data_IF_790084465432
#
_entry.id   IF_790084465432
#
_cell.length_a   1.000
_cell.length_b   1.000
_cell.length_c   1.000
_cell.angle_alpha   90.00
_cell.angle_beta   90.00
_cell.angle_gamma   90.00
#
_symmetry.space_group_name_H-M   'P 1'
#
loop_
_entity.id
_entity.type
_entity.pdbx_description
1 polymer ?
#
# COMPACT_ATOMS: atom_id res chain seq x y z
N UNK A 1 1.77 -10.63 -18.44
CA UNK A 1 2.95 -10.10 -18.98
C UNK A 1 4.16 -9.77 -17.48
N UNK A 2 5.19 -9.58 -17.64
CA UNK A 2 6.51 -9.64 -16.92
C UNK A 2 6.73 -8.13 -17.06
N UNK A 3 7.11 -7.55 -15.84
CA UNK A 3 7.56 -6.17 -15.77
C UNK A 3 8.64 -6.14 -14.77
N UNK A 4 10.00 -6.03 -15.38
CA UNK A 4 11.31 -6.47 -14.44
C UNK A 4 12.03 -5.11 -13.72
N UNK A 5 12.19 -5.79 -12.81
CA UNK A 5 12.37 -4.06 -11.42
C UNK A 5 14.24 -3.42 -12.32
N UNK A 6 14.28 -3.58 -13.19
CA UNK A 6 15.21 -2.24 -14.03
C UNK A 6 13.92 -1.34 -14.01
N UNK A 7 13.05 -1.37 -14.59
CA UNK A 7 11.79 -0.53 -14.92
C UNK A 7 10.93 0.28 -14.05
N UNK A 8 11.73 1.11 -13.29
CA UNK A 8 11.40 1.70 -11.87
C UNK A 8 11.47 3.25 -12.39
N UNK A 9 10.28 3.88 -11.02
CA UNK A 9 10.15 5.47 -11.21
C UNK A 9 10.01 5.40 -9.40
N UNK A 10 10.44 6.90 -8.98
CA UNK A 10 10.88 7.01 -7.69
C UNK A 10 9.89 7.92 -7.28
N UNK A 11 8.56 8.37 -8.29
CA UNK A 11 8.01 9.26 -8.03
C UNK A 11 6.76 9.01 -8.84
N UNK A 12 5.63 9.06 -8.62
CA UNK A 12 3.98 8.64 -8.89
C UNK A 12 3.65 10.15 -9.56
N UNK A 13 3.67 10.15 -10.68
CA UNK A 13 3.34 11.24 -11.79
C UNK A 13 3.02 10.63 -13.20
N UNK A 14 1.53 11.92 -13.91
CA UNK A 14 1.26 11.75 -14.69
C UNK A 14 2.38 12.00 -15.82
N UNK A 15 3.56 12.35 -16.12
CA UNK A 15 4.78 12.54 -16.89
C UNK A 15 5.62 11.15 -17.48
N UNK A 16 4.97 10.27 -16.00
CA UNK A 16 6.49 9.15 -16.42
C UNK A 16 5.97 8.21 -17.99
N UNK A 17 6.89 7.60 -18.65
CA UNK A 17 6.38 7.43 -19.99
C UNK A 17 6.00 5.53 -19.69
N UNK A 18 4.75 5.22 -19.41
CA UNK A 18 4.46 3.98 -19.58
C UNK A 18 5.78 2.69 -19.93
N UNK A 19 5.94 1.66 -19.06
CA UNK A 19 6.95 0.65 -19.64
C UNK A 19 6.15 -0.26 -20.27
N UNK A 20 4.84 -0.13 -20.59
CA UNK A 20 3.84 -1.21 -20.56
C UNK A 20 2.60 -0.72 -21.09
N UNK A 21 1.87 -1.16 -21.93
CA UNK A 21 0.13 -1.16 -21.87
C UNK A 21 -0.66 -2.52 -21.69
N UNK A 22 -1.43 -2.46 -21.40
CA UNK A 22 -2.32 -3.46 -20.56
C UNK A 22 -3.70 -3.48 -21.28
N UNK A 23 -5.22 -3.85 -21.93
CA UNK A 23 -6.13 -4.34 -21.47
C UNK A 23 -6.74 -4.62 -20.24
N UNK A 24 -7.73 -3.86 -19.35
CA UNK A 24 -8.74 -4.25 -18.65
C UNK A 24 -8.89 -5.72 -18.60
N UNK A 25 -8.78 -6.77 -17.20
CA UNK A 25 -8.47 -7.77 -16.91
C UNK A 25 -7.01 -8.50 -17.14
N UNK A 26 -5.75 -7.45 -17.39
CA UNK A 26 -4.65 -8.44 -17.49
C UNK A 26 -3.92 -8.89 -16.55
N UNK A 27 -3.37 -10.05 -16.22
CA UNK A 27 -1.96 -9.85 -15.14
C UNK A 27 -1.30 -9.84 -15.56
N UNK A 28 -0.28 -8.59 -14.66
CA UNK A 28 0.74 -8.43 -14.70
C UNK A 28 1.90 -9.23 -13.41
N UNK A 29 2.88 -9.29 -13.79
CA UNK A 29 3.59 -9.77 -12.25
C UNK A 29 4.66 -8.63 -12.88
N UNK A 30 5.20 -8.47 -11.61
CA UNK A 30 5.78 -7.60 -11.16
C UNK A 30 7.60 -7.74 -10.86
N UNK A 31 8.66 -7.71 -11.02
CA UNK A 31 9.94 -7.93 -10.17
C UNK A 31 10.03 -6.58 -9.12
N UNK A 32 10.21 -6.81 -7.88
CA UNK A 32 10.61 -5.41 -7.09
C UNK A 32 12.38 -5.84 -6.89
N UNK A 33 12.86 -4.15 -6.63
CA UNK A 33 13.90 -4.28 -5.68
C UNK A 33 13.16 -3.99 -3.97
N UNK A 34 14.18 -4.08 -3.01
CA UNK A 34 13.78 -3.91 -1.88
C UNK A 34 13.59 -2.37 -1.71
N UNK A 35 12.99 -1.42 -0.54
CA UNK A 35 13.04 -0.22 -0.73
C UNK A 35 14.37 0.51 -0.69
N UNK A 36 15.41 0.06 -0.72
CA UNK A 36 16.69 0.54 -0.12
C UNK A 36 17.54 0.70 -2.26
N UNK A 37 16.42 0.13 -3.33
CA UNK A 37 16.92 -0.40 -4.59
C UNK A 37 18.21 -1.54 -4.59
N UNK A 38 17.98 -2.54 -3.43
CA UNK A 38 19.05 -4.01 -3.38
C UNK A 38 20.20 -3.03 -3.08
N UNK A 39 20.42 -1.65 -2.26
CA UNK A 39 22.12 -1.11 -2.47
C UNK A 39 22.54 -2.00 -0.81
N UNK A 40 21.61 -2.57 0.21
CA UNK A 40 22.00 -3.08 1.69
C UNK A 40 22.25 -5.08 0.95
N UNK A 41 23.43 -5.28 0.93
CA UNK A 41 23.71 -6.60 0.93
C UNK A 41 24.45 -7.11 1.66
N UNK A 42 24.84 -6.28 2.62
CA UNK A 42 25.26 -7.32 4.00
C UNK A 42 24.92 -5.82 5.59
N UNK A 43 25.64 -6.62 6.51
CA UNK A 43 25.07 -5.34 7.48
C UNK A 43 26.15 -4.54 7.46
N UNK A 44 27.57 -5.00 7.21
CA UNK A 44 28.77 -3.59 7.04
C UNK A 44 27.97 -2.66 6.80
N UNK A 45 27.18 -2.57 5.26
CA UNK A 45 26.77 -1.64 4.66
C UNK A 45 26.50 -0.03 5.66
N UNK A 46 27.61 1.07 5.02
CA UNK A 46 27.25 1.99 5.67
C UNK A 46 26.26 2.74 5.19
N UNK A 47 25.06 3.06 6.08
CA UNK A 47 23.57 3.65 5.99
C UNK A 47 23.87 5.08 5.39
N UNK A 48 24.82 5.85 5.62
CA UNK A 48 24.89 7.32 5.62
C UNK A 48 25.67 7.45 4.15
N UNK A 49 25.38 6.30 3.24
CA UNK A 49 26.81 6.20 1.50
C UNK A 49 25.62 5.72 0.96
N UNK A 50 24.07 5.11 1.58
CA UNK A 50 23.23 5.23 0.22
C UNK A 50 22.96 6.37 -0.80
N UNK A 51 22.60 6.16 -2.19
CA UNK A 51 22.04 6.79 -2.90
C UNK A 51 20.46 7.20 -2.22
N UNK A 52 20.35 8.31 -1.65
CA UNK A 52 18.89 8.88 -1.36
C UNK A 52 18.32 9.14 -2.52
N UNK A 53 18.56 8.91 -3.80
CA UNK A 53 17.86 9.78 -4.60
C UNK A 53 17.11 8.48 -5.26
N UNK A 54 17.34 7.22 -4.85
CA UNK A 54 16.87 5.81 -5.34
C UNK A 54 16.59 4.69 -4.00
N UNK A 55 15.58 5.50 -3.27
CA UNK A 55 14.88 5.29 -2.15
C UNK A 55 13.33 5.22 -2.71
N UNK A 56 12.83 3.89 -2.65
CA UNK A 56 11.55 3.44 -2.76
C UNK A 56 11.29 3.07 -4.30
N UNK A 57 11.84 2.16 -5.15
CA UNK A 57 11.57 2.16 -6.08
C UNK A 57 10.09 1.52 -6.91
N UNK A 58 9.26 2.07 -7.23
CA UNK A 58 8.49 1.41 -7.90
C UNK A 58 8.80 1.07 -9.09
N UNK A 59 7.96 -0.54 -9.62
CA UNK A 59 8.13 -0.74 -10.99
C UNK A 59 7.14 -0.46 -11.26
N UNK A 60 7.31 -0.05 -12.70
CA UNK A 60 6.31 0.54 -13.67
C UNK A 60 6.85 1.94 -14.20
N UNK A 61 5.94 2.70 -14.74
CA UNK A 61 3.78 2.34 -14.58
C UNK A 61 3.48 1.89 -15.69
N UNK A 62 2.77 1.05 -15.60
CA UNK A 62 1.78 0.56 -16.14
C UNK A 62 0.86 1.28 -16.97
N UNK A 63 0.07 1.69 -18.18
CA UNK A 63 -0.78 1.78 -18.96
C UNK A 63 -1.79 1.20 -18.72
N UNK A 64 -2.87 1.19 -18.36
CA UNK A 64 -4.31 0.22 -18.45
C UNK A 64 -5.06 0.82 -19.40
N UNK A 65 -5.10 0.33 -20.67
CA UNK A 65 -6.04 0.80 -21.70
C UNK A 65 -7.50 0.85 -21.11
N UNK A 66 -8.47 1.80 -21.92
CA UNK A 66 -9.26 2.43 -21.43
C UNK A 66 -9.84 3.18 -20.30
N UNK A 67 -8.82 3.13 -19.31
CA UNK A 67 -8.98 4.13 -17.91
C UNK A 67 -8.63 5.41 -17.92
N UNK A 68 -9.67 6.03 -17.62
CA UNK A 68 -9.90 7.75 -17.78
C UNK A 68 -10.20 8.13 -16.44
N UNK A 69 -10.10 9.44 -16.20
CA UNK A 69 -9.57 10.24 -14.95
C UNK A 69 -11.94 9.83 -14.69
N UNK A 70 -11.53 9.73 -13.52
CA UNK A 70 -13.00 9.00 -12.41
C UNK A 70 -13.16 8.01 -12.38
N UNK A 71 -12.69 7.06 -13.23
CA UNK A 71 -13.06 6.02 -12.78
C UNK A 71 -12.46 5.51 -11.59
N UNK A 72 -12.48 3.94 -11.39
CA UNK A 72 -11.20 3.25 -10.48
C UNK A 72 -11.05 2.16 -10.97
N UNK A 73 -9.12 1.83 -10.47
CA UNK A 73 -9.10 1.04 -10.92
C UNK A 73 -8.69 -0.47 -9.89
N UNK A 74 -9.32 -1.29 -10.35
CA UNK A 74 -9.67 -2.52 -9.36
C UNK A 74 -7.99 -3.74 -9.04
N UNK A 75 -7.11 -3.35 -8.33
CA UNK A 75 -5.98 -4.22 -8.22
C UNK A 75 -6.17 -5.31 -7.45
N UNK A 76 -6.66 -6.55 -7.91
CA UNK A 76 -6.35 -7.69 -7.33
C UNK A 76 -5.02 -8.46 -7.55
N UNK A 77 -4.42 -8.32 -5.83
CA UNK A 77 -3.27 -9.61 -5.17
C UNK A 77 -3.41 -10.55 -5.82
N UNK A 78 -2.73 -11.10 -6.53
CA UNK A 78 -2.91 -12.80 -6.82
C UNK A 78 -2.28 -13.36 -6.31
N UNK A 79 -0.62 -12.88 -5.86
CA UNK A 79 0.45 -13.46 -5.50
C UNK A 79 1.26 -12.45 -5.31
N UNK A 80 2.48 -12.78 -3.79
CA UNK A 80 3.30 -11.98 -3.64
C UNK A 80 4.31 -13.59 -3.71
N UNK A 81 5.60 -13.17 -3.69
CA UNK A 81 6.65 -14.05 -3.72
C UNK A 81 8.04 -13.26 -3.57
N UNK A 82 8.47 -13.91 -2.29
CA UNK A 82 9.85 -12.99 -1.79
C UNK A 82 11.11 -13.76 -2.43
N UNK A 83 11.71 -13.07 -3.23
CA UNK A 83 12.45 -13.58 -4.04
C UNK A 83 14.65 -13.87 -3.17
N UNK A 84 14.68 -13.54 -2.09
CA UNK A 84 15.24 -13.50 -0.83
C UNK A 84 15.30 -14.19 0.20
N UNK A 85 15.86 -15.13 1.13
CA UNK A 85 15.86 -16.02 2.11
C UNK A 85 16.65 -14.63 3.18
N UNK A 86 16.64 -14.11 2.84
CA UNK A 86 17.25 -12.69 3.73
C UNK A 86 16.49 -11.09 3.66
N UNK A 87 15.76 -11.03 4.65
CA UNK A 87 15.44 -8.98 4.14
C UNK A 87 16.18 -8.42 5.13
N UNK A 88 16.21 -7.06 4.45
CA UNK A 88 16.70 -6.08 5.58
C UNK A 88 16.27 -5.05 6.54
N UNK A 89 16.39 -4.58 7.58
CA UNK A 89 15.72 -4.18 8.40
C UNK A 89 17.11 -2.59 9.11
N UNK A 90 16.91 -1.77 9.21
CA UNK A 90 17.24 -0.12 9.53
C UNK A 90 16.52 0.19 10.65
N UNK A 91 17.40 0.79 11.60
CA UNK A 91 17.05 1.64 12.59
C UNK A 91 17.86 2.78 12.48
N UNK A 92 18.08 3.94 12.67
CA UNK A 92 18.82 5.67 12.89
C UNK A 92 18.62 6.45 13.53
N UNK A 93 19.21 7.27 13.84
CA UNK A 93 18.85 8.37 14.62
C UNK A 93 18.22 9.38 13.41
N UNK A 94 16.93 9.79 14.53
CA UNK A 94 15.86 10.71 13.73
C UNK A 94 14.72 10.08 12.97
N UNK A 95 14.58 8.74 12.56
CA UNK A 95 13.93 8.04 11.62
C UNK A 95 13.32 7.08 12.75
N UNK A 96 11.56 7.27 12.20
CA UNK A 96 10.86 6.30 12.80
C UNK A 96 10.13 6.94 14.18
N UNK A 97 9.23 6.59 15.33
CA UNK A 97 8.84 6.87 16.21
C UNK A 97 9.86 7.22 17.83
N UNK A 98 10.94 6.29 17.22
CA UNK A 98 11.86 6.37 18.57
C UNK A 98 13.61 6.38 18.13
N UNK A 99 13.74 6.80 17.14
CA UNK A 99 14.85 7.57 16.26
C UNK A 99 15.34 8.64 16.96
N UNK A 100 15.07 9.35 18.11
CA UNK A 100 15.81 10.62 18.64
C UNK A 100 16.38 10.02 19.93
N UNK A 101 15.98 8.89 20.31
CA UNK A 101 16.61 8.55 21.34
C UNK A 101 17.73 7.01 20.85
N UNK A 102 18.05 7.08 19.82
CA UNK A 102 18.90 6.68 18.82
C UNK A 102 20.61 7.03 18.69
N UNK A 103 21.85 6.96 18.83
CA UNK A 103 22.95 7.55 19.06
C UNK A 103 23.43 7.21 17.51
N UNK A 104 23.48 5.97 16.71
CA UNK A 104 24.06 5.55 15.90
C UNK A 104 23.05 4.51 14.82
N UNK A 105 22.92 4.99 13.45
CA UNK A 105 22.21 3.59 12.55
C UNK A 105 22.64 2.50 12.50
N UNK A 106 21.72 1.63 12.69
CA UNK A 106 21.69 0.02 12.52
C UNK A 106 21.54 -0.98 11.49
N UNK A 107 22.17 -1.55 10.59
CA UNK A 107 21.47 -1.77 9.46
C UNK A 107 21.17 -3.85 10.00
N UNK A 108 20.43 -4.28 10.05
CA UNK A 108 20.41 -5.71 10.06
C UNK A 108 19.80 -6.70 9.40
N UNK A 109 20.70 -7.81 8.89
CA UNK A 109 20.25 -8.87 7.93
C UNK A 109 19.33 -9.68 8.58
N UNK A 110 18.22 -9.86 8.21
CA UNK A 110 17.53 -10.59 9.08
C UNK A 110 17.37 -12.07 8.22
N UNK A 111 17.54 -13.02 8.46
CA UNK A 111 17.14 -14.50 8.26
C UNK A 111 15.88 -14.75 7.87
N UNK A 112 15.29 -15.50 7.10
CA UNK A 112 13.89 -16.19 6.96
C UNK A 112 14.54 -17.62 6.81
N UNK A 113 13.53 -18.22 8.02
CA UNK A 113 13.76 -19.80 7.99
C UNK A 113 12.16 -20.19 8.01
N UNK A 114 11.67 -21.45 7.98
CA UNK A 114 10.18 -21.70 7.45
C UNK A 114 9.25 -21.10 7.92
N UNK A 115 9.10 -19.55 7.25
CA UNK A 115 8.01 -18.62 7.37
C UNK A 115 7.93 -18.09 8.31
N UNK A 116 9.19 -17.94 8.93
CA UNK A 116 9.52 -16.93 9.96
C UNK A 116 10.93 -15.97 9.62
N UNK A 117 10.98 -14.69 10.13
CA UNK A 117 11.93 -13.85 10.22
C UNK A 117 12.42 -14.33 11.51
N UNK A 118 13.92 -14.15 11.74
CA UNK A 118 14.62 -14.64 12.92
C UNK A 118 15.72 -12.69 13.09
N UNK A 119 14.27 -12.63 14.16
CA UNK A 119 15.07 -11.31 14.77
C UNK A 119 15.88 -11.41 15.90
N UNK A 120 16.20 -9.75 16.17
CA UNK A 120 17.68 -10.34 17.63
C UNK A 120 17.08 -11.02 18.58
N UNK A 121 17.70 -11.71 19.49
CA UNK A 121 17.33 -11.95 20.25
C UNK A 121 16.27 -13.18 19.65
N UNK A 122 16.74 -13.97 18.88
CA UNK A 122 16.46 -15.20 18.58
C UNK A 122 14.86 -15.11 18.49
N UNK A 123 14.29 -13.86 18.16
CA UNK A 123 12.62 -13.69 18.29
C UNK A 123 11.72 -14.37 16.93
N UNK A 124 11.08 -15.08 16.38
CA UNK A 124 10.94 -15.67 15.60
C UNK A 124 9.07 -14.89 15.19
N UNK A 125 9.40 -14.30 14.21
CA UNK A 125 7.87 -13.45 13.88
C UNK A 125 7.55 -13.82 12.49
N UNK A 126 6.31 -14.69 12.06
CA UNK A 126 5.36 -14.97 10.65
C UNK A 126 5.91 -14.41 9.72
N UNK A 127 5.95 -14.44 9.23
CA UNK A 127 6.18 -13.80 7.48
C UNK A 127 4.56 -13.44 7.25
N UNK A 128 3.76 -12.16 6.93
CA UNK A 128 2.80 -11.51 6.33
C UNK A 128 3.43 -10.83 4.71
N UNK A 129 3.69 -11.47 3.46
CA UNK A 129 4.62 -10.68 2.66
C UNK A 129 3.25 -9.54 2.14
N UNK A 130 3.60 -8.23 1.82
CA UNK A 130 2.40 -7.20 1.72
C UNK A 130 3.80 -5.91 0.50
N UNK A 131 2.85 -5.08 0.27
CA UNK A 131 2.79 -4.23 -0.74
C UNK A 131 2.57 -2.78 0.02
N UNK A 132 3.84 -2.37 0.13
CA UNK A 132 4.28 -0.66 1.12
C UNK A 132 4.05 -0.14 0.03
N UNK A 133 4.65 -0.16 -1.01
CA UNK A 133 4.34 1.25 -2.00
C UNK A 133 3.41 0.68 -2.94
N UNK A 134 2.61 1.14 -3.38
CA UNK A 134 1.18 0.53 -4.52
C UNK A 134 0.09 1.84 -4.73
N UNK A 135 0.55 2.27 -6.53
CA UNK A 135 -0.16 3.51 -6.46
C UNK A 135 -0.76 3.53 -8.00
N UNK A 136 -1.43 4.67 -8.39
CA UNK A 136 -1.33 5.64 -9.83
C UNK A 136 -0.57 6.71 -9.70
N UNK A 137 -0.43 7.53 -11.09
CA UNK A 137 -0.18 8.68 -11.10
C UNK A 137 -0.97 9.47 -10.76
N UNK A 138 -1.03 10.88 -9.68
CA UNK A 138 -1.94 11.74 -9.57
C UNK A 138 -2.06 12.83 -10.29
N UNK A 139 -3.31 13.28 -10.54
CA UNK A 139 -3.97 14.38 -11.48
C UNK A 139 -2.62 15.71 -11.44
N UNK A 140 -2.09 16.12 -10.21
CA UNK A 140 -1.36 17.39 -9.96
C UNK A 140 0.09 16.99 -10.33
N UNK A 141 1.27 17.47 -9.55
CA UNK A 141 2.34 17.40 -9.53
C UNK A 141 2.90 16.22 -8.91
N UNK A 142 3.94 15.74 -9.73
CA UNK A 142 4.75 14.46 -9.59
C UNK A 142 4.88 14.28 -7.79
N UNK A 143 4.13 12.90 -7.01
CA UNK A 143 4.53 12.81 -5.85
C UNK A 143 5.51 11.83 -5.20
N UNK A 144 6.51 11.84 -4.43
CA UNK A 144 7.27 10.99 -4.35
C UNK A 144 6.68 9.46 -3.73
N UNK A 145 7.38 8.16 -4.42
CA UNK A 145 6.99 7.36 -3.90
C UNK A 145 7.12 6.83 -2.43
N UNK A 146 7.95 7.24 -1.99
CA UNK A 146 7.75 7.34 -0.51
C UNK A 146 6.72 8.50 0.24
N UNK A 147 5.57 8.90 0.02
CA UNK A 147 4.58 9.76 0.19
C UNK A 147 2.97 9.18 -0.26
N UNK A 148 2.29 8.57 0.81
CA UNK A 148 1.04 8.05 0.45
C UNK A 148 0.47 9.26 -0.06
N UNK A 149 -1.14 9.60 -0.51
CA UNK A 149 -1.98 10.18 -0.91
C UNK A 149 -3.17 9.34 -0.92
N UNK A 150 -3.82 10.32 -1.54
CA UNK A 150 -5.55 9.87 -2.00
C UNK A 150 -4.76 9.08 -3.41
N UNK A 151 -3.88 8.60 -4.52
CA UNK A 151 -3.70 8.37 -5.27
C UNK A 151 -2.83 6.71 -4.64
N UNK A 152 -2.92 6.65 -3.87
CA UNK A 152 -1.78 5.41 -3.04
C UNK A 152 -0.81 5.82 -2.93
N UNK A 153 0.57 4.85 -3.11
CA UNK A 153 1.84 5.77 -3.03
C UNK A 153 2.43 4.78 -1.73
N UNK A 154 2.57 4.63 -0.91
CA UNK A 154 3.36 4.68 0.43
C UNK A 154 3.00 3.91 1.56
N UNK A 155 1.67 3.68 1.48
CA UNK A 155 0.34 2.99 2.16
C UNK A 155 0.89 2.43 3.68
N UNK A 156 1.97 1.57 3.30
CA UNK A 156 2.69 0.61 4.46
C UNK A 156 1.44 -0.04 5.27
N UNK A 157 0.21 -0.59 4.06
CA UNK A 157 -1.03 -0.87 4.78
C UNK A 157 -1.01 -2.52 4.95
N UNK A 158 -0.28 -3.39 6.18
CA UNK A 158 0.05 -4.80 6.01
C UNK A 158 -1.02 -5.49 5.98
N UNK A 159 -2.48 -5.54 5.41
CA UNK A 159 -3.44 -5.57 4.90
C UNK A 159 -3.42 -6.03 2.94
N UNK A 160 -2.64 -5.42 2.40
CA UNK A 160 -2.30 -5.40 1.05
C UNK A 160 -1.37 -6.36 0.57
N UNK A 161 -2.26 -7.74 1.38
CA UNK A 161 -1.69 -8.83 0.89
C UNK A 161 -1.75 -10.08 -0.60
N UNK A 162 -1.31 -10.95 -0.86
CA UNK A 162 -2.54 -11.81 -1.41
C UNK A 162 -3.33 -12.19 -1.27
N UNK A 163 -4.48 -12.46 -2.30
CA UNK A 163 -5.95 -12.30 -1.95
C UNK A 163 -6.82 -11.33 -1.70
N UNK A 164 -6.14 -9.84 -1.06
CA UNK A 164 -6.57 -8.79 -0.79
C UNK A 164 -7.21 -8.09 -2.45
N UNK A 165 -7.82 -6.97 -2.41
CA UNK A 165 -8.27 -6.09 -3.78
C UNK A 165 -8.39 -4.56 -3.18
N UNK A 166 -6.96 -3.86 -3.96
CA UNK A 166 -6.98 -2.33 -3.43
C UNK A 166 -7.72 -1.81 -4.78
N UNK A 167 -8.31 -0.81 -4.73
CA UNK A 167 -9.02 0.17 -5.49
C UNK A 167 -8.75 1.65 -5.49
N UNK A 168 -8.09 1.48 -6.39
CA UNK A 168 -7.46 3.18 -6.53
C UNK A 168 -8.11 4.21 -7.74
N UNK A 169 -7.99 5.24 -7.44
CA UNK A 169 -8.76 6.19 -8.46
C UNK A 169 -7.82 6.27 -9.90
N UNK A 170 -8.63 6.57 -10.44
CA UNK A 170 -8.06 6.86 -11.95
C UNK A 170 -8.11 8.63 -12.21
N UNK A 171 -7.33 8.85 -12.06
CA UNK A 171 -6.64 9.97 -11.96
C UNK A 171 -6.57 10.90 -13.19
N UNK A 172 -5.53 10.08 -14.10
CA UNK A 172 -5.25 10.32 -15.44
C UNK A 172 -5.45 9.38 -16.74
N UNK A 173 -5.48 9.45 -18.20
CA UNK A 173 -5.59 8.58 -18.90
C UNK A 173 -4.50 7.23 -18.71
N UNK A 174 -4.65 6.44 -18.43
CA UNK A 174 -4.55 4.68 -18.12
C UNK A 174 -3.97 4.40 -16.65
N UNK A 175 -4.33 5.37 -15.67
CA UNK A 175 -3.77 5.26 -14.77
C UNK A 175 -2.39 5.58 -14.22
N UNK A 176 -1.79 5.15 -15.32
CA UNK A 176 -0.23 4.77 -15.04
C UNK A 176 0.18 4.00 -13.38
N UNK A 177 -0.27 2.47 -13.17
CA UNK A 177 0.12 2.08 -12.15
C UNK A 177 1.66 1.55 -11.60
N UNK A 178 1.94 1.55 -10.99
CA UNK A 178 3.11 0.85 -10.29
C UNK A 178 3.41 0.64 -8.95
N UNK A 179 4.09 -0.31 -8.29
CA UNK A 179 4.00 -0.60 -6.71
C UNK A 179 5.79 -1.44 -7.05
N UNK A 180 6.01 -1.28 -5.81
CA UNK A 180 7.29 -1.68 -5.02
C UNK A 180 7.14 -1.95 -4.01
N UNK A 181 8.37 -1.66 -2.79
CA UNK A 181 8.76 -2.12 -1.60
C UNK A 181 8.05 -3.04 -1.01
N UNK A 182 8.18 -4.33 -1.02
CA UNK A 182 7.82 -5.40 -0.29
C UNK A 182 8.60 -5.26 0.71
N UNK A 183 7.75 -5.87 1.99
CA UNK A 183 7.88 -6.34 3.67
C UNK A 183 7.42 -7.83 3.45
N UNK A 184 8.49 -8.61 3.53
CA UNK A 184 8.10 -9.91 4.29
C UNK A 184 7.46 -9.97 5.38
N UNK A 185 7.43 -9.35 6.52
CA UNK A 185 6.24 -8.71 7.81
C UNK A 185 6.83 -7.27 7.98
N UNK A 186 5.69 -6.87 8.37
CA UNK A 186 5.29 -5.62 9.07
C UNK A 186 4.50 -5.18 9.78
N UNK A 187 4.70 -4.69 10.95
CA UNK A 187 3.91 -4.62 11.70
C UNK A 187 3.37 -3.05 11.78
N UNK A 188 1.61 -2.87 12.29
CA UNK A 188 0.98 -1.63 12.71
C UNK A 188 1.96 -0.11 13.26
N UNK A 189 1.66 0.66 12.37
CA UNK A 189 2.23 1.87 12.84
C UNK A 189 3.83 1.99 11.96
N UNK A 190 4.53 1.12 11.45
CA UNK A 190 5.81 0.55 11.35
C UNK A 190 6.85 1.63 11.97
N UNK A 191 7.26 0.93 13.46
CA UNK A 191 7.44 2.20 14.58
C UNK A 191 9.35 2.74 13.84
N UNK A 192 9.91 1.86 13.06
CA UNK A 192 11.18 1.84 13.36
C UNK A 192 11.72 2.52 11.96
N UNK A 193 10.71 2.91 11.29
CA UNK A 193 10.81 3.40 10.22
C UNK A 193 11.18 2.42 8.77
N UNK A 194 10.84 1.45 9.12
CA UNK A 194 11.00 0.57 8.08
C UNK A 194 10.40 -1.33 8.08
N UNK A 195 9.57 -2.07 7.53
CA UNK A 195 9.19 -3.10 7.69
C UNK A 195 10.61 -4.26 7.47
N UNK A 196 10.20 -5.60 7.29
CA UNK A 196 11.52 -6.26 6.52
C UNK A 196 11.49 -6.60 5.39
N UNK A 197 12.55 -5.28 4.78
CA UNK A 197 13.14 -4.97 3.70
C UNK A 197 13.22 -6.12 2.24
N UNK A 198 12.43 -6.30 1.48
CA UNK A 198 12.82 -7.66 0.98
C UNK A 198 12.55 -7.35 -1.13
N UNK A 199 13.50 -7.74 -1.44
CA UNK A 199 12.95 -8.34 -3.38
C UNK A 199 12.34 -8.96 -3.45
N UNK A 200 10.96 -9.08 -4.30
CA UNK A 200 10.21 -9.93 -4.72
C UNK A 200 9.50 -9.99 -6.29
N UNK A 201 8.44 -10.67 -6.64
CA UNK A 201 7.28 -10.87 -7.27
C UNK A 201 6.00 -10.90 -6.75
N UNK A 202 5.26 -9.68 -7.43
CA UNK A 202 3.80 -9.10 -7.36
C UNK A 202 3.22 -9.81 -8.31
N UNK A 203 2.07 -10.82 -8.44
CA UNK A 203 1.44 -11.11 -9.64
C UNK A 203 0.01 -9.95 -9.39
N UNK A 204 -0.14 -9.07 -9.85
CA UNK A 204 -1.76 -8.29 -10.21
C UNK A 204 -2.88 -8.78 -10.78
N UNK A 205 -3.91 -8.80 -10.75
CA UNK A 205 -4.81 -8.65 -12.08
C UNK A 205 -5.29 -6.76 -11.76
N UNK A 206 -5.53 -5.90 -13.04
CA UNK A 206 -5.73 -4.61 -13.39
C UNK A 206 -6.99 -4.62 -14.12
N UNK A 207 -8.24 -3.95 -13.36
CA UNK A 207 -9.12 -3.95 -13.57
C UNK A 207 -9.94 -2.74 -13.89
N UNK A 208 -10.24 -2.22 -15.13
CA UNK A 208 -10.71 -0.80 -14.74
C UNK A 208 -12.36 -0.95 -14.59
N UNK A 209 -12.94 -0.33 -13.76
CA UNK A 209 -13.93 0.07 -13.36
C UNK A 209 -15.08 1.75 -13.49
N UNK A 210 -15.93 1.52 -14.41
CA UNK A 210 -16.12 2.22 -14.91
C UNK A 210 -18.00 3.13 -13.94
N UNK A 211 -17.76 4.34 -13.45
CA UNK A 211 -19.35 4.83 -13.34
C UNK A 211 -19.52 4.11 -11.61
N UNK A 212 -18.42 3.94 -11.08
CA UNK A 212 -18.40 3.59 -9.55
C UNK A 212 -18.30 4.11 -8.45
N UNK A 213 -18.44 5.39 -7.78
CA UNK A 213 -18.16 6.39 -6.86
C UNK A 213 -17.73 5.52 -5.75
N UNK A 214 -16.47 5.59 -4.97
CA UNK A 214 -16.01 4.67 -4.31
C UNK A 214 -15.36 5.82 -3.30
N UNK A 215 -15.17 5.16 -2.14
CA UNK A 215 -14.22 6.34 -0.94
C UNK A 215 -12.68 5.96 -1.43
N UNK A 216 -12.02 5.83 -2.21
CA UNK A 216 -10.65 5.96 -2.66
C UNK A 216 -9.88 6.27 -1.96
N UNK A 217 -8.50 5.78 -1.30
CA UNK A 217 -7.98 4.24 -1.83
C UNK A 217 -9.03 3.43 -0.51
N UNK A 218 -9.07 2.29 -1.32
CA UNK A 218 -10.17 1.28 -0.17
C UNK A 218 -9.55 -0.49 -0.52
N UNK A 219 -9.57 -0.95 0.18
CA UNK A 219 -9.16 -1.96 0.35
C UNK A 219 -10.32 -3.26 0.50
N UNK A 220 -10.09 -4.38 -0.05
CA UNK A 220 -10.74 -5.45 0.59
C UNK A 220 -10.24 -6.63 0.74
N UNK A 221 -10.47 -7.84 1.99
CA UNK A 221 -9.88 -8.75 1.82
C UNK A 221 -11.11 -9.95 1.98
N UNK A 222 -10.70 -10.96 1.95
CA UNK A 222 -11.88 -12.07 2.58
C UNK A 222 -12.96 -11.88 3.12
N UNK A 223 -12.55 -10.90 4.43
CA UNK A 223 -13.44 -11.10 5.87
C UNK A 223 -13.84 -9.62 5.95
N UNK A 224 -12.94 -8.35 5.05
CA UNK A 224 -13.29 -6.72 5.75
C UNK A 224 -13.32 -6.18 4.52
N UNK A 225 -13.91 -4.88 4.89
CA UNK A 225 -13.82 -4.08 3.92
C UNK A 225 -13.28 -2.90 4.97
N UNK A 226 -12.08 -2.40 3.57
CA UNK A 226 -11.29 -0.98 4.51
C UNK A 226 -11.23 0.14 4.15
N UNK A 227 -11.82 1.41 4.60
CA UNK A 227 -11.49 2.66 3.76
C UNK A 227 -9.88 3.09 4.22
N UNK A 228 -8.76 3.71 3.76
CA UNK A 228 -7.82 4.19 3.71
C UNK A 228 -7.58 5.82 3.76
N UNK A 229 -6.70 6.17 4.13
CA UNK A 229 -6.41 7.99 4.07
C UNK A 229 -5.09 8.22 4.82
N UNK A 230 -4.41 9.17 4.10
CA UNK A 230 -3.33 9.46 4.49
C UNK A 230 -3.58 11.14 5.03
N UNK A 231 -2.82 11.51 5.48
CA UNK A 231 -2.97 12.55 6.11
C UNK A 231 -1.63 13.21 6.74
N UNK A 232 -1.46 14.58 7.31
CA UNK A 232 0.08 15.22 7.92
C UNK A 232 0.06 14.61 9.56
N UNK A 233 -1.11 14.72 9.88
CA UNK A 233 -1.38 14.14 11.30
C UNK A 233 -2.65 12.63 11.32
N UNK A 234 -2.00 11.68 12.40
CA UNK A 234 -2.69 10.59 13.15
C UNK A 234 -4.39 10.35 12.96
N UNK A 235 -4.88 11.86 13.49
CA UNK A 235 -5.57 12.17 13.75
C UNK A 235 -6.83 12.90 12.81
N UNK A 236 -6.03 13.34 11.84
CA UNK A 236 -6.52 13.60 10.61
C UNK A 236 -6.83 12.50 9.72
N UNK A 237 -5.95 11.74 9.16
CA UNK A 237 -6.14 10.24 8.34
C UNK A 237 -7.04 9.11 9.50
N UNK A 238 -7.12 9.22 10.14
CA UNK A 238 -8.23 8.20 11.57
C UNK A 238 -9.44 9.00 10.98
N UNK A 239 -9.44 10.45 11.11
CA UNK A 239 -11.33 11.28 11.14
C UNK A 239 -11.30 10.68 9.52
N UNK A 240 -10.41 10.93 8.35
CA UNK A 240 -11.01 10.99 6.94
C UNK A 240 -10.76 9.45 6.67
N UNK A 241 -10.21 8.69 6.93
CA UNK A 241 -11.02 6.84 6.65
C UNK A 241 -11.86 6.50 7.53
N UNK A 242 -12.26 6.99 8.88
CA UNK A 242 -13.88 6.96 8.85
C UNK A 242 -14.98 7.65 8.24
N UNK A 243 -14.62 8.81 8.04
CA UNK A 243 -15.53 9.69 7.32
C UNK A 243 -15.80 8.95 5.89
N UNK A 244 -15.03 8.47 5.43
CA UNK A 244 -14.76 7.88 3.99
C UNK A 244 -15.82 6.31 4.37
N UNK A 245 -15.97 5.46 5.21
CA UNK A 245 -16.72 4.63 5.34
C UNK A 245 -17.87 4.87 6.05
N UNK A 246 -18.41 6.14 6.58
CA UNK A 246 -19.50 6.26 7.40
C UNK A 246 -20.37 7.19 6.10
N UNK A 247 -19.39 8.07 5.17
CA UNK A 247 -20.73 8.38 3.99
C UNK A 247 -20.64 7.63 2.86
N UNK A 248 -19.70 6.52 2.64
CA UNK A 248 -19.84 5.29 1.70
C UNK A 248 -21.17 4.95 2.20
N UNK A 249 -21.70 4.78 3.75
CA UNK A 249 -22.60 3.28 4.06
C UNK A 249 -23.67 4.66 3.70
N UNK A 250 -23.87 5.79 4.12
CA UNK A 250 -24.65 6.52 3.84
C UNK A 250 -25.31 6.51 2.44
N UNK A 251 -24.33 7.13 1.64
CA UNK A 251 -24.78 7.13 0.04
C UNK A 251 -24.78 6.13 -0.87
N UNK A 252 -24.71 4.61 0.07
CA UNK A 252 -25.06 3.31 -0.91
C UNK A 252 -26.32 2.32 0.17
N UNK A 253 -26.69 3.08 0.90
CA UNK A 253 -27.83 2.55 1.43
C UNK A 253 -28.82 3.23 2.07
N UNK A 254 -30.54 2.90 2.05
CA UNK A 254 -31.15 3.99 3.02
C UNK A 254 -30.93 4.72 4.13
N UNK A 255 -29.80 4.52 4.91
CA UNK A 255 -29.56 4.55 6.47
C UNK A 255 -29.40 6.58 6.27
N UNK A 256 -29.52 7.20 7.33
CA UNK A 256 -29.09 8.44 7.57
C UNK A 256 -27.52 8.61 7.84
N UNK A 257 -26.45 9.48 7.63
CA UNK A 257 -25.46 9.81 8.32
C UNK A 257 -25.11 9.18 9.69
N UNK A 258 -25.91 9.66 10.79
CA UNK A 258 -26.14 9.30 11.87
C UNK A 258 -25.90 7.69 12.11
N UNK A 259 -27.10 6.92 11.70
CA UNK A 259 -27.27 5.70 11.40
C UNK A 259 -25.65 5.05 11.14
N UNK A 260 -25.59 5.27 9.74
CA UNK A 260 -23.94 4.78 9.38
C UNK A 260 -23.22 4.84 10.85
N UNK A 261 -22.63 6.04 11.13
CA UNK A 261 -21.62 6.57 12.46
C UNK A 261 -21.80 5.87 13.60
N UNK A 262 -23.28 5.49 13.97
CA UNK A 262 -23.71 4.64 15.05
C UNK A 262 -23.33 3.34 14.92
N UNK A 263 -23.38 2.56 13.74
CA UNK A 263 -22.85 1.28 13.40
C UNK A 263 -21.62 1.45 13.13
N UNK A 264 -20.65 1.83 12.71
CA UNK A 264 -19.65 1.79 12.77
C UNK A 264 -18.94 2.50 13.99
N UNK A 265 -19.32 3.15 15.07
CA UNK A 265 -18.89 2.76 16.20
C UNK A 265 -18.94 1.69 17.23
N UNK A 266 -19.83 0.79 16.81
CA UNK A 266 -20.11 -0.38 17.52
C UNK A 266 -19.36 -1.82 16.63
N UNK A 267 -19.43 -1.45 15.02
CA UNK A 267 -19.50 -2.80 14.48
C UNK A 267 -17.95 -2.59 13.72
N UNK A 268 -16.97 -1.65 13.68
CA UNK A 268 -15.72 -1.40 12.41
C UNK A 268 -14.92 -0.71 14.02
N UNK A 269 -13.97 -0.83 12.94
CA UNK A 269 -12.43 -0.96 13.75
C UNK A 269 -11.83 0.46 13.00
N UNK A 270 -11.48 1.47 13.89
CA UNK A 270 -10.17 2.78 13.07
C UNK A 270 -8.80 1.78 13.89
N UNK A 271 -8.39 1.58 12.92
CA UNK A 271 -6.74 0.96 12.62
C UNK A 271 -5.58 2.08 12.24
N UNK A 272 -4.14 2.10 12.53
CA UNK A 272 -3.15 2.29 12.11
C UNK A 272 -2.32 1.30 10.82
N UNK A 273 -1.97 1.92 9.77
CA UNK A 273 -1.38 1.24 8.89
C UNK A 273 0.31 2.02 9.13
N UNK A 274 1.29 2.97 9.00
CA UNK A 274 2.16 3.33 9.74
C UNK A 274 1.63 5.11 10.32
N UNK A 275 2.83 5.24 11.19
CA UNK A 275 3.18 6.60 11.60
C UNK A 275 4.48 7.18 10.89
N UNK A 276 5.22 7.22 10.64
CA UNK A 276 6.67 7.23 9.63
C UNK A 276 6.91 7.96 8.99
N UNK A 277 6.22 8.19 7.62
CA UNK A 277 6.27 9.02 6.76
C UNK A 277 5.90 9.70 7.05
N UNK A 278 6.16 11.00 5.54
CA UNK A 278 5.84 12.20 5.26
C UNK A 278 4.17 12.10 5.77
N UNK A 279 3.56 11.62 5.46
CA UNK A 279 1.99 11.66 5.75
C UNK A 279 1.69 10.40 6.30
N UNK A 280 0.66 10.31 7.38
CA UNK A 280 0.31 9.04 8.66
C UNK A 280 -0.73 8.65 7.59
N UNK A 281 -0.96 7.07 8.01
CA UNK A 281 -1.01 6.50 7.06
C UNK A 281 -2.78 5.52 8.21
N UNK A 282 -3.88 5.84 8.06
CA UNK A 282 -4.73 4.81 8.93
C UNK A 282 -5.66 4.25 7.84
N UNK A 283 -6.50 2.75 8.18
CA UNK A 283 -7.53 2.59 7.81
C UNK A 283 -8.64 2.05 8.73
N UNK A 284 -10.16 2.57 8.23
CA UNK A 284 -11.23 2.31 9.19
C UNK A 284 -11.89 0.74 8.35
N UNK A 285 -11.80 -0.28 9.10
CA UNK A 285 -12.38 -1.57 8.93
C UNK A 285 -13.75 -2.01 9.63
N UNK A 286 -14.80 -2.59 8.37
CA UNK A 286 -15.79 -2.70 8.20
C UNK A 286 -15.97 -4.06 8.18
N UNK A 287 -15.98 -5.36 8.72
CA UNK A 287 -16.21 -6.64 8.52
C UNK A 287 -17.67 -6.81 7.78
N UNK A 288 -16.72 -7.87 6.36
CA UNK A 288 -17.99 -8.15 5.36
C UNK A 288 -19.43 -8.94 5.76
N UNK A 289 -19.51 -9.02 7.01
CA UNK A 289 -20.98 -10.16 7.34
C UNK A 289 -21.71 -8.69 7.98
N UNK A 290 -20.95 -7.80 8.95
CA UNK A 290 -21.86 -6.13 8.74
C UNK A 290 -22.31 -5.68 7.21
N UNK A 291 -20.96 -5.37 6.63
CA UNK A 291 -21.36 -5.06 4.91
C UNK A 291 -22.64 -5.26 4.28
N UNK A 292 -22.57 -6.72 4.17
CA UNK A 292 -23.48 -7.83 3.66
C UNK A 292 -24.90 -7.43 4.35
N UNK A 293 -25.18 -7.31 5.28
CA UNK A 293 -26.62 -6.78 6.22
C UNK A 293 -27.00 -5.73 5.63
N UNK A 294 -26.08 -4.35 5.32
CA UNK A 294 -26.49 -3.60 4.70
C UNK A 294 -26.61 -3.18 3.07
N UNK A 295 -26.63 -4.77 2.67
CA UNK A 295 -25.86 -4.63 1.25
C UNK A 295 -25.48 -4.08 0.53
N UNK A 296 -24.47 -3.74 1.23
CA UNK A 296 -23.15 -2.61 0.51
C UNK A 296 -22.46 -3.24 0.10
N UNK A 297 -22.34 -2.69 -1.57
CA UNK A 297 -21.37 -3.29 -2.47
C UNK A 297 -20.56 -2.39 -2.80
N UNK A 298 -19.37 -2.93 -3.59
CA UNK A 298 -18.45 -2.55 -4.09
C UNK A 298 -18.60 -2.36 -5.32
N UNK A 299 -19.15 -3.51 -6.40
CA UNK A 299 -19.33 -3.86 -7.86
C UNK A 299 -20.64 -3.82 -7.77
N UNK A 300 -20.83 -3.19 -9.69
CA UNK A 300 -22.34 -3.03 -9.74
C UNK A 300 -22.71 -1.96 -9.68
N UNK A 301 -23.66 -1.57 -10.51
CA UNK A 301 -24.54 -0.65 -10.55
C UNK A 301 -25.48 -0.70 -8.98
N UNK A 302 -25.67 0.50 -8.19
CA UNK A 302 -26.88 0.31 -7.24
C UNK A 302 -28.27 0.94 -7.99
N UNK A 303 -29.57 0.13 -8.03
CA UNK A 303 -30.31 0.90 -8.39
C UNK A 303 -31.04 1.66 -8.29
#
# INVERSE_FOLDING_TARGET
>A
MKITKDRVVYAMSRENTPVATVSSGSEVLFETCDCFSDQITSADAVFNELDWQRINPATGPVYVEGAEPGDALKVTIKRITLSSNQAVMVTAPQLGVIGDELDAPKVTIVPIENDHAILPGNVRVPLNPMVGVIGVAPAGEAISCGTPDSHGGNMDCKMITAGSTLWLPVNVPGALFGLGDLHAAMGDGEVSVCGLEIPGEVLVELTVVKNRKLPLPMLENSETLFTLASALTLDDAASMATRNMAHFIADNTSLTLADAISILSIAGDLQICQVVDPLKTCRYALPKSVAEQLSLRIEGEQA
#
